data_IF_675772908684
#
_entry.id   IF_675772908684
#
_cell.length_a   1.000
_cell.length_b   1.000
_cell.length_c   1.000
_cell.angle_alpha   90.00
_cell.angle_beta   90.00
_cell.angle_gamma   90.00
#
_symmetry.space_group_name_H-M   'P 1'
#
loop_
_entity.id
_entity.type
_entity.pdbx_description
1 polymer ?
#
# COMPACT_ATOMS: atom_id res chain seq x y z
N UNK A 1 -35.53 25.73 15.18
CA UNK A 1 -34.78 24.22 15.05
C UNK A 1 -33.99 23.89 13.51
N UNK A 2 -33.05 24.96 13.31
CA UNK A 2 -33.00 25.47 11.91
C UNK A 2 -31.57 23.92 11.88
N UNK A 3 -31.68 23.09 10.59
CA UNK A 3 -31.14 22.05 10.59
C UNK A 3 -30.08 22.50 9.18
N UNK A 4 -29.56 23.85 8.94
CA UNK A 4 -28.70 24.32 7.82
C UNK A 4 -27.04 24.55 8.43
N UNK A 5 -26.86 24.33 10.02
CA UNK A 5 -25.07 24.32 10.30
C UNK A 5 -24.16 23.26 10.62
N UNK A 6 -24.47 22.08 9.35
CA UNK A 6 -24.03 20.88 9.51
C UNK A 6 -23.08 20.77 8.05
N UNK A 7 -23.20 21.55 6.91
CA UNK A 7 -22.50 21.59 5.60
C UNK A 7 -21.43 22.53 5.84
N UNK A 8 -21.48 23.46 6.70
CA UNK A 8 -20.56 24.92 6.31
C UNK A 8 -19.58 24.28 7.12
N UNK A 9 -19.04 23.07 7.66
CA UNK A 9 -17.73 22.58 8.27
C UNK A 9 -16.93 21.81 7.81
N UNK A 10 -17.00 21.41 6.01
CA UNK A 10 -16.46 20.28 6.01
C UNK A 10 -15.32 21.05 4.92
N UNK A 11 -15.09 22.55 5.05
CA UNK A 11 -13.49 22.34 4.55
C UNK A 11 -12.27 22.49 5.53
N UNK A 12 -11.97 20.82 5.09
CA UNK A 12 -10.58 20.48 5.84
C UNK A 12 -9.22 20.80 5.31
N UNK A 13 -8.87 22.18 5.70
CA UNK A 13 -7.35 22.61 5.37
C UNK A 13 -6.64 20.86 5.59
N UNK A 14 -5.88 21.06 4.52
CA UNK A 14 -5.41 19.48 4.36
C UNK A 14 -4.35 20.22 5.55
N UNK A 15 -4.92 19.25 6.75
CA UNK A 15 -3.83 19.09 7.75
C UNK A 15 -2.36 18.49 6.94
N UNK A 16 -0.99 19.34 7.51
CA UNK A 16 -0.31 18.71 7.02
C UNK A 16 0.09 16.95 7.41
N UNK A 17 0.57 16.38 6.42
CA UNK A 17 0.44 14.82 6.75
C UNK A 17 1.24 14.78 8.10
N UNK A 18 0.65 13.96 9.13
CA UNK A 18 1.92 13.78 9.95
C UNK A 18 2.27 12.24 9.61
N UNK A 19 3.92 12.20 9.69
CA UNK A 19 4.90 11.02 9.78
C UNK A 19 3.71 10.14 10.49
N UNK A 20 3.81 8.66 10.17
CA UNK A 20 3.16 7.94 10.88
C UNK A 20 4.00 7.54 12.20
N UNK A 21 3.28 6.74 13.06
CA UNK A 21 3.86 6.73 14.07
C UNK A 21 5.33 5.49 13.85
N UNK A 22 6.23 5.23 14.87
CA UNK A 22 7.04 4.56 14.60
C UNK A 22 6.52 2.64 14.38
N UNK A 23 6.62 1.77 13.50
CA UNK A 23 6.41 0.62 13.14
C UNK A 23 4.81 0.95 12.92
N UNK A 24 3.88 2.47 12.46
CA UNK A 24 2.84 2.10 11.34
C UNK A 24 3.31 2.18 10.19
N UNK A 25 2.85 1.37 9.17
CA UNK A 25 3.10 1.65 7.97
C UNK A 25 2.06 3.37 7.44
N UNK A 26 2.38 4.07 6.77
CA UNK A 26 1.95 4.93 5.58
C UNK A 26 1.57 4.68 4.65
N UNK A 27 0.96 4.26 3.77
CA UNK A 27 0.86 3.12 2.37
C UNK A 27 -0.12 4.46 1.46
N UNK A 28 0.22 5.13 0.51
CA UNK A 28 -0.46 5.59 -0.85
C UNK A 28 -1.41 4.18 -0.83
N UNK A 29 -2.58 4.39 -1.31
CA UNK A 29 -3.84 3.87 -1.61
C UNK A 29 -3.56 3.46 -3.18
N UNK A 30 -3.11 4.15 -4.00
CA UNK A 30 -2.35 3.47 -5.07
C UNK A 30 -0.97 2.34 -5.19
N UNK A 31 -0.20 2.45 -4.10
CA UNK A 31 0.70 1.55 -3.88
C UNK A 31 0.52 0.22 -3.60
N UNK A 32 -1.48 0.23 -2.88
CA UNK A 32 -1.45 -1.24 -2.35
C UNK A 32 -1.45 -2.35 -3.27
N UNK A 33 -1.95 -1.93 -4.58
CA UNK A 33 -2.10 -3.00 -5.56
C UNK A 33 -0.35 -3.31 -5.80
N UNK A 34 0.39 -2.45 -5.90
CA UNK A 34 1.92 -2.80 -6.36
C UNK A 34 3.10 -4.17 -4.98
N UNK A 35 2.30 -3.50 -4.00
CA UNK A 35 2.45 -3.96 -2.14
C UNK A 35 2.12 -5.32 -2.08
N UNK A 36 1.05 -5.25 -3.09
CA UNK A 36 0.24 -6.94 -3.09
C UNK A 36 0.99 -7.66 -3.88
N UNK A 37 1.34 -7.00 -5.23
CA UNK A 37 2.07 -8.08 -6.05
C UNK A 37 3.44 -8.62 -5.42
N UNK A 38 4.13 -7.46 -5.28
CA UNK A 38 5.45 -7.98 -4.52
C UNK A 38 5.48 -8.49 -3.29
N UNK A 39 4.29 -8.84 -2.55
CA UNK A 39 4.31 -10.22 -1.37
C UNK A 39 4.03 -11.29 -1.56
N UNK A 40 3.13 -11.55 -3.09
CA UNK A 40 3.12 -12.56 -3.66
C UNK A 40 4.25 -12.85 -4.29
N UNK A 41 5.09 -12.53 -5.01
CA UNK A 41 6.12 -12.45 -5.45
C UNK A 41 7.22 -13.48 -4.35
N UNK A 42 7.18 -12.28 -3.71
CA UNK A 42 8.04 -13.04 -2.11
C UNK A 42 7.72 -14.49 -1.57
N UNK A 43 6.26 -14.46 -1.65
CA UNK A 43 6.11 -16.09 -1.00
C UNK A 43 5.96 -16.74 -1.52
N UNK A 44 5.59 -16.86 -3.33
CA UNK A 44 6.19 -18.08 -4.22
C UNK A 44 7.06 -17.89 -4.24
N UNK A 45 8.23 -17.39 -4.55
CA UNK A 45 9.68 -17.43 -4.83
C UNK A 45 10.41 -17.22 -3.72
N UNK A 46 10.27 -17.16 -2.79
CA UNK A 46 11.04 -16.85 -1.60
C UNK A 46 10.97 -17.97 -0.28
N UNK A 47 9.67 -17.77 -0.01
CA UNK A 47 9.14 -18.83 1.55
C UNK A 47 8.63 -19.57 0.90
N UNK A 48 8.14 -20.06 -0.23
CA UNK A 48 7.46 -21.65 -0.40
C UNK A 48 8.19 -22.92 -0.27
N UNK A 49 9.40 -22.36 -0.84
CA UNK A 49 10.24 -23.57 -1.24
C UNK A 49 11.17 -24.14 -0.08
N UNK A 50 10.60 -25.18 0.53
CA UNK A 50 11.63 -25.97 1.24
C UNK A 50 13.26 -25.94 1.65
N UNK A 51 13.31 -26.14 0.60
CA UNK A 51 14.94 -26.40 -0.03
C UNK A 51 15.88 -24.85 -0.66
N UNK A 52 15.16 -23.75 -0.30
CA UNK A 52 15.42 -22.65 -1.01
C UNK A 52 15.19 -21.66 -1.10
N UNK A 53 15.66 -20.30 -1.65
CA UNK A 53 14.34 -19.51 -2.16
C UNK A 53 14.83 -19.34 -3.83
N UNK A 54 13.91 -19.25 -4.58
CA UNK A 54 14.20 -18.43 -6.17
C UNK A 54 14.49 -17.39 -6.35
N UNK A 55 15.81 -16.65 -5.79
CA UNK A 55 15.93 -15.06 -6.18
C UNK A 55 15.64 -14.78 -7.70
N UNK A 56 16.30 -15.69 -8.32
CA UNK A 56 16.32 -15.23 -9.86
C UNK A 56 14.89 -15.27 -10.36
N UNK A 57 13.84 -16.13 -10.46
CA UNK A 57 12.44 -16.31 -11.01
C UNK A 57 12.13 -14.87 -9.86
N UNK A 58 12.35 -14.74 -8.92
CA UNK A 58 11.79 -13.53 -7.81
C UNK A 58 12.26 -12.01 -8.53
N UNK A 59 13.28 -11.84 -8.81
CA UNK A 59 13.97 -10.77 -9.28
C UNK A 59 13.78 -10.66 -10.90
N UNK A 60 13.40 -11.81 -11.56
CA UNK A 60 12.79 -11.64 -13.35
C UNK A 60 11.48 -11.48 -13.23
N UNK A 61 10.74 -11.49 -11.89
CA UNK A 61 9.30 -11.09 -12.09
C UNK A 61 9.14 -9.21 -11.83
N UNK A 62 7.96 -8.83 -12.65
CA UNK A 62 7.78 -7.45 -12.64
C UNK A 62 6.11 -7.18 -13.03
N UNK A 63 5.83 -5.77 -12.04
CA UNK A 63 4.64 -5.10 -11.99
C UNK A 63 4.46 -4.29 -13.80
N UNK A 64 3.72 -4.91 -14.31
CA UNK A 64 3.03 -4.56 -15.67
C UNK A 64 2.41 -2.93 -15.62
N UNK A 65 2.15 -2.34 -14.37
CA UNK A 65 0.51 -1.85 -14.71
C UNK A 65 -0.56 -2.53 -15.26
N UNK A 66 -1.81 -1.38 -14.86
CA UNK A 66 -2.52 -1.41 -15.80
C UNK A 66 -2.68 -0.16 -16.70
N UNK A 67 -2.69 0.11 -17.71
CA UNK A 67 -2.54 1.18 -18.96
C UNK A 67 -3.94 2.03 -19.03
#
# INVERSE_FOLDING_TARGET
MSGLTLLEGYRKRPRRCASPAPGQASVCVWDLHLQYQERQAWVECVLADPEGPDLEAYLARRYEGEA
#
